data_IF_935262643663
#
_entry.id   IF_935262643663
#
_cell.length_a   1.000
_cell.length_b   1.000
_cell.length_c   1.000
_cell.angle_alpha   90.00
_cell.angle_beta   90.00
_cell.angle_gamma   90.00
#
_symmetry.space_group_name_H-M   'P 1'
#
loop_
_entity.id
_entity.type
_entity.pdbx_description
1 polymer ?
#
# COMPACT_ATOMS: atom_id res chain seq x y z
N UNK A 1 -35.50 -2.64 -52.36
CA UNK A 1 -36.13 -3.47 -51.28
C UNK A 1 -35.27 -3.55 -50.18
N UNK A 2 -34.36 -2.74 -49.57
CA UNK A 2 -33.53 -3.25 -48.46
C UNK A 2 -34.19 -3.69 -46.91
N UNK A 3 -34.39 -4.25 -46.47
CA UNK A 3 -34.90 -5.17 -44.74
C UNK A 3 -34.01 -4.99 -44.11
N UNK A 4 -34.61 -3.72 -43.49
CA UNK A 4 -34.49 -3.32 -42.04
C UNK A 4 -34.54 -3.96 -41.19
N UNK A 5 -33.23 -4.02 -40.11
CA UNK A 5 -33.95 -4.74 -38.82
C UNK A 5 -33.89 -5.97 -38.06
N UNK A 6 -32.77 -6.10 -37.32
CA UNK A 6 -32.54 -7.48 -36.65
C UNK A 6 -31.60 -6.94 -35.43
N UNK A 7 -31.81 -6.01 -34.89
CA UNK A 7 -31.13 -6.13 -33.35
C UNK A 7 -31.24 -6.68 -32.35
N UNK A 8 -30.07 -7.61 -32.20
CA UNK A 8 -30.84 -8.71 -31.07
C UNK A 8 -30.79 -8.07 -29.68
N UNK A 9 -31.37 -8.30 -28.49
CA UNK A 9 -31.91 -7.68 -27.08
C UNK A 9 -31.11 -7.84 -26.33
N UNK A 10 -30.66 -7.06 -25.78
CA UNK A 10 -30.14 -6.53 -24.76
C UNK A 10 -29.66 -7.81 -23.57
N UNK A 11 -28.01 -8.80 -24.07
CA UNK A 11 -27.43 -9.16 -22.76
C UNK A 11 -27.15 -8.78 -21.44
N UNK A 12 -28.13 -9.29 -20.50
CA UNK A 12 -27.81 -8.94 -19.35
C UNK A 12 -26.96 -8.31 -19.03
N UNK A 13 -26.32 -7.33 -18.53
CA UNK A 13 -24.74 -6.95 -17.55
C UNK A 13 -24.50 -8.01 -16.65
N UNK A 14 -24.48 -9.56 -16.39
CA UNK A 14 -23.77 -10.31 -15.65
C UNK A 14 -22.49 -9.68 -14.91
N UNK A 15 -22.70 -8.52 -13.48
CA UNK A 15 -21.72 -7.91 -13.00
C UNK A 15 -20.45 -8.86 -12.81
N UNK A 16 -19.10 -8.49 -13.56
CA UNK A 16 -18.32 -9.46 -13.22
C UNK A 16 -18.53 -9.83 -12.07
N UNK A 17 -17.97 -10.75 -11.58
CA UNK A 17 -17.93 -11.56 -10.22
C UNK A 17 -16.28 -11.55 -10.10
N UNK A 18 -16.08 -10.32 -9.05
CA UNK A 18 -14.52 -10.20 -8.91
C UNK A 18 -14.03 -10.86 -8.87
N UNK A 19 -12.90 -11.45 -8.96
CA UNK A 19 -12.19 -13.18 -8.58
C UNK A 19 -11.74 -12.04 -7.36
N UNK A 20 -12.11 -13.06 -6.41
CA UNK A 20 -11.33 -12.47 -4.62
C UNK A 20 -10.31 -13.33 -4.78
N UNK A 21 -9.46 -12.43 -5.22
CA UNK A 21 -8.15 -12.84 -4.87
C UNK A 21 -7.75 -12.92 -3.44
N UNK A 22 -7.65 -14.29 -3.05
CA UNK A 22 -7.54 -14.25 -1.37
C UNK A 22 -6.62 -13.37 -0.87
N UNK A 23 -6.66 -12.26 0.31
CA UNK A 23 -5.91 -11.43 0.81
C UNK A 23 -4.48 -12.01 1.05
N UNK A 24 -3.69 -11.71 0.27
CA UNK A 24 -2.14 -12.65 0.34
C UNK A 24 -2.06 -12.04 2.22
N UNK A 25 -1.98 -13.36 2.40
CA UNK A 25 -2.03 -13.45 4.06
C UNK A 25 -0.71 -13.55 4.25
N UNK A 26 -0.14 -12.37 4.90
CA UNK A 26 1.23 -12.28 4.93
C UNK A 26 1.89 -13.67 5.35
N UNK A 27 2.90 -13.78 4.71
CA UNK A 27 3.08 -15.72 4.65
C UNK A 27 4.46 -15.20 5.26
N UNK A 28 4.02 -15.58 6.98
CA UNK A 28 5.08 -15.76 7.92
C UNK A 28 5.80 -16.67 7.81
N UNK A 29 7.36 -16.38 6.59
CA UNK A 29 7.74 -17.20 6.10
C UNK A 29 8.15 -18.08 7.53
N UNK A 30 8.05 -19.17 7.58
CA UNK A 30 7.99 -20.18 8.95
C UNK A 30 9.72 -20.72 8.23
N UNK A 31 11.18 -20.06 8.65
CA UNK A 31 12.59 -20.26 8.46
C UNK A 31 12.37 -21.58 8.67
N UNK A 32 13.14 -22.41 7.29
CA UNK A 32 13.49 -23.79 7.71
C UNK A 32 15.16 -23.43 8.42
N UNK A 33 14.51 -24.55 9.53
CA UNK A 33 15.39 -24.36 10.87
C UNK A 33 17.00 -24.96 10.88
N UNK A 34 17.43 -25.26 9.87
CA UNK A 34 18.62 -26.18 9.42
C UNK A 34 19.65 -25.30 8.29
N UNK A 35 19.45 -25.17 7.51
CA UNK A 35 20.07 -24.74 5.95
C UNK A 35 19.89 -23.45 5.91
N UNK A 36 19.15 -22.47 6.30
CA UNK A 36 18.97 -21.68 6.40
C UNK A 36 19.64 -20.59 7.46
N UNK A 37 20.03 -21.16 8.14
CA UNK A 37 20.84 -20.58 9.01
C UNK A 37 22.70 -20.11 8.59
N UNK A 38 23.24 -21.24 7.87
CA UNK A 38 24.80 -21.16 7.18
C UNK A 38 24.32 -19.89 5.98
N UNK A 39 23.41 -20.39 5.59
CA UNK A 39 23.01 -19.24 4.42
C UNK A 39 22.60 -17.78 4.56
N UNK A 40 22.07 -17.73 5.37
CA UNK A 40 21.80 -16.29 6.53
C UNK A 40 22.60 -15.49 6.99
N UNK A 41 23.96 -16.49 7.53
CA UNK A 41 25.18 -15.97 8.35
C UNK A 41 25.82 -15.36 7.27
N UNK A 42 26.10 -16.32 5.81
CA UNK A 42 26.83 -15.81 4.63
C UNK A 42 26.47 -14.56 4.15
N UNK A 43 25.43 -14.59 3.70
CA UNK A 43 24.57 -13.33 3.27
C UNK A 43 24.89 -12.19 4.24
N UNK A 44 24.81 -12.45 5.73
CA UNK A 44 25.14 -11.06 6.78
C UNK A 44 26.59 -10.65 6.78
N UNK A 45 27.65 -11.59 6.62
CA UNK A 45 28.79 -11.55 6.23
C UNK A 45 28.82 -10.38 4.57
N UNK A 46 28.64 -11.44 3.44
CA UNK A 46 29.18 -10.85 2.54
C UNK A 46 27.77 -9.73 1.40
N UNK A 47 26.61 -9.84 1.69
CA UNK A 47 25.48 -8.95 1.26
C UNK A 47 25.11 -7.57 1.58
N UNK A 48 24.89 -6.59 0.67
CA UNK A 48 24.84 -5.59 1.58
C UNK A 48 23.49 -5.79 2.21
N UNK A 49 23.27 -4.44 3.30
CA UNK A 49 21.91 -4.07 3.97
C UNK A 49 20.84 -4.38 3.06
N UNK A 50 19.72 -5.17 3.38
CA UNK A 50 18.32 -5.34 2.71
C UNK A 50 17.64 -3.75 3.28
N UNK A 51 17.75 -2.74 1.72
CA UNK A 51 16.68 -2.14 1.45
C UNK A 51 15.28 -1.62 2.40
N UNK A 52 15.09 -0.71 2.45
CA UNK A 52 13.80 -0.49 3.17
C UNK A 52 12.23 -1.04 1.76
N UNK A 53 11.40 -1.79 2.02
CA UNK A 53 10.15 -1.83 0.84
C UNK A 53 9.98 -0.34 0.35
N UNK A 54 9.96 0.85 0.63
CA UNK A 54 9.65 1.91 0.01
C UNK A 54 10.87 2.43 -0.61
N UNK A 55 12.04 1.89 -0.83
CA UNK A 55 13.24 2.11 -1.21
C UNK A 55 13.32 1.98 -3.10
N UNK A 56 14.01 3.16 -3.55
CA UNK A 56 13.60 3.28 -5.39
C UNK A 56 14.67 2.30 -5.88
N UNK A 57 14.10 1.60 -6.73
CA UNK A 57 14.47 0.50 -7.92
C UNK A 57 15.69 0.04 -7.77
N UNK A 58 16.96 1.49 -8.00
CA UNK A 58 17.91 1.38 -7.95
C UNK A 58 18.61 0.51 -7.08
N UNK A 59 18.32 0.73 -5.65
CA UNK A 59 18.89 0.06 -4.74
C UNK A 59 17.94 -1.29 -4.05
N UNK A 60 16.76 -1.65 -4.64
CA UNK A 60 16.72 -2.84 -4.54
C UNK A 60 17.72 -3.45 -5.45
N UNK A 61 17.28 -3.07 -7.11
CA UNK A 61 18.40 -3.52 -7.57
C UNK A 61 19.76 -4.20 -7.56
N UNK A 62 20.65 -2.92 -6.86
CA UNK A 62 21.31 -3.00 -6.18
C UNK A 62 21.96 -4.07 -5.05
N UNK A 63 21.03 -4.50 -4.29
CA UNK A 63 20.80 -5.29 -3.03
C UNK A 63 20.49 -6.30 -3.77
N UNK A 64 19.93 -6.71 -5.36
CA UNK A 64 19.36 -8.31 -5.39
C UNK A 64 21.14 -8.12 -6.19
N UNK A 65 21.86 -7.86 -7.05
CA UNK A 65 22.70 -8.19 -7.79
C UNK A 65 24.12 -8.29 -6.93
N UNK A 66 24.31 -7.64 -5.67
CA UNK A 66 25.08 -7.78 -4.24
C UNK A 66 24.73 -9.35 -3.54
N UNK A 67 23.44 -9.83 -3.59
CA UNK A 67 23.45 -11.03 -2.90
C UNK A 67 23.22 -12.24 -4.12
N UNK A 68 22.91 -12.23 -5.13
CA UNK A 68 23.02 -13.15 -6.25
C UNK A 68 24.75 -13.49 -6.47
N UNK A 69 25.50 -11.91 -6.42
CA UNK A 69 27.05 -12.10 -6.02
C UNK A 69 27.29 -12.78 -5.50
N UNK A 70 27.35 -12.53 -3.57
CA UNK A 70 27.18 -13.14 -2.42
C UNK A 70 26.89 -14.89 -3.12
N UNK A 71 25.92 -15.50 -3.70
CA UNK A 71 25.65 -16.70 -3.79
C UNK A 71 26.75 -17.08 -4.82
N UNK A 72 26.99 -16.76 -5.99
CA UNK A 72 28.05 -16.99 -6.81
C UNK A 72 29.11 -17.04 -5.88
N UNK A 73 29.64 -16.12 -5.30
CA UNK A 73 30.95 -16.26 -4.90
C UNK A 73 30.80 -17.82 -3.64
N UNK A 74 30.13 -18.34 -3.73
CA UNK A 74 30.56 -19.31 -2.86
C UNK A 74 31.04 -20.83 -3.33
N UNK A 75 30.23 -20.31 -4.66
CA UNK A 75 30.63 -21.62 -6.02
C UNK A 75 32.06 -21.08 -6.22
N UNK A 76 32.16 -19.94 -6.17
CA UNK A 76 33.75 -19.73 -6.39
C UNK A 76 35.60 -19.86 -5.86
N UNK A 77 34.48 -19.64 -4.51
CA UNK A 77 35.55 -20.46 -3.48
C UNK A 77 35.54 -21.64 -3.30
N UNK A 78 34.31 -22.59 -3.50
CA UNK A 78 34.61 -23.83 -3.56
C UNK A 78 35.62 -24.18 -4.70
N UNK A 79 35.21 -23.69 -5.98
CA UNK A 79 35.85 -23.83 -7.07
C UNK A 79 37.72 -23.87 -7.01
N UNK A 80 37.80 -22.65 -6.49
CA UNK A 80 39.59 -22.22 -5.73
C UNK A 80 39.99 -23.41 -5.19
N UNK A 81 39.19 -23.54 -3.97
CA UNK A 81 39.73 -24.94 -3.31
C UNK A 81 40.07 -26.39 -3.60
N UNK A 82 39.11 -26.12 -4.49
CA UNK A 82 39.13 -27.62 -5.22
C UNK A 82 40.39 -27.53 -6.32
N UNK A 83 41.26 -26.47 -6.53
CA UNK A 83 41.68 -25.98 -7.74
C UNK A 83 43.07 -26.48 -7.17
N UNK A 84 43.42 -26.30 -5.98
CA UNK A 84 44.44 -26.58 -4.43
C UNK A 84 44.79 -28.05 -4.95
N UNK A 85 44.56 -29.55 -4.64
CA UNK A 85 45.06 -30.61 -5.41
C UNK A 85 45.96 -30.54 -6.82
N UNK A 86 44.82 -30.25 -7.44
CA UNK A 86 45.71 -30.21 -8.90
C UNK A 86 47.34 -29.19 -9.33
N UNK A 87 47.01 -27.82 -8.38
CA UNK A 87 48.33 -27.06 -8.13
C UNK A 87 49.56 -28.08 -6.95
N UNK A 88 49.08 -28.55 -6.27
CA UNK A 88 50.07 -29.26 -5.43
C UNK A 88 50.48 -30.67 -6.58
N UNK A 89 50.41 -31.17 -6.74
CA UNK A 89 50.83 -32.46 -7.95
C UNK A 89 50.93 -31.50 -9.66
N UNK A 90 50.65 -30.45 -9.88
CA UNK A 90 51.04 -29.93 -10.97
C UNK A 90 52.91 -29.56 -10.88
N UNK A 91 52.88 -29.54 -11.88
CA UNK A 91 54.34 -28.77 -12.48
C UNK A 91 54.74 -27.24 -12.46
N UNK A 92 53.52 -26.65 -12.55
CA UNK A 92 53.37 -25.44 -12.20
C UNK A 92 53.78 -24.81 -10.28
N UNK A 93 54.76 -24.72 -9.63
CA UNK A 93 55.03 -23.91 -8.73
C UNK A 93 54.11 -22.70 -8.38
N UNK A 94 53.66 -21.98 -9.12
CA UNK A 94 53.55 -20.74 -9.00
C UNK A 94 51.82 -20.68 -9.00
N UNK A 95 51.34 -21.75 -9.57
CA UNK A 95 50.06 -21.67 -9.11
C UNK A 95 49.55 -21.85 -7.78
N UNK A 96 50.48 -22.32 -6.80
CA UNK A 96 49.64 -22.01 -5.18
C UNK A 96 49.74 -20.09 -4.86
N UNK A 97 50.75 -19.78 -5.40
CA UNK A 97 50.73 -19.14 -5.20
C UNK A 97 49.52 -18.09 -6.27
N UNK A 98 49.01 -18.23 -6.94
CA UNK A 98 48.11 -17.46 -8.45
C UNK A 98 47.06 -17.48 -7.00
N UNK A 99 46.68 -19.17 -6.69
CA UNK A 99 45.53 -19.32 -5.77
C UNK A 99 45.24 -18.37 -4.56
N UNK A 100 46.14 -18.20 -4.07
CA UNK A 100 46.34 -17.87 -2.73
C UNK A 100 45.99 -16.29 -2.64
N UNK A 101 46.72 -15.57 -3.95
CA UNK A 101 46.61 -14.37 -4.54
C UNK A 101 44.44 -13.85 -4.93
N UNK A 102 44.22 -15.19 -5.32
CA UNK A 102 42.97 -15.16 -5.98
C UNK A 102 41.63 -15.15 -4.95
N UNK A 103 42.06 -16.29 -4.08
CA UNK A 103 40.71 -15.68 -2.14
C UNK A 103 41.20 -14.92 -1.81
N UNK A 104 42.70 -14.15 -1.51
CA UNK A 104 42.97 -12.71 -1.47
C UNK A 104 41.99 -11.50 -1.99
N UNK A 105 42.24 -12.10 -3.17
CA UNK A 105 41.27 -10.55 -3.65
C UNK A 105 40.05 -10.88 -3.91
N UNK A 106 39.55 -12.00 -4.14
CA UNK A 106 38.16 -12.82 -4.07
C UNK A 106 37.33 -12.11 -2.56
N UNK A 107 38.23 -12.06 -1.56
CA UNK A 107 37.46 -11.38 -0.10
C UNK A 107 37.28 -9.89 -0.21
N UNK A 108 38.34 -9.88 -0.76
CA UNK A 108 38.32 -8.12 -1.14
C UNK A 108 36.88 -7.83 -1.97
N UNK A 109 36.69 -8.08 -2.62
CA UNK A 109 35.79 -7.93 -3.46
C UNK A 109 34.31 -8.79 -2.95
N UNK A 110 34.59 -9.74 -1.93
CA UNK A 110 33.35 -9.80 -0.75
C UNK A 110 32.96 -8.00 0.13
N UNK A 111 33.96 -7.67 0.28
CA UNK A 111 33.84 -7.05 1.29
C UNK A 111 33.68 -5.33 0.89
N UNK A 112 33.62 -5.23 -0.57
CA UNK A 112 33.69 -4.38 -1.80
C UNK A 112 32.18 -4.66 -1.36
N UNK A 113 31.89 -5.65 -2.18
CA UNK A 113 30.29 -6.29 -2.24
C UNK A 113 29.63 -5.91 -1.26
N UNK A 114 29.63 -6.30 0.30
CA UNK A 114 29.45 -5.33 1.78
C UNK A 114 29.16 -3.97 1.89
N UNK A 115 30.19 -3.55 1.24
CA UNK A 115 30.40 -1.82 1.19
C UNK A 115 29.51 -1.54 0.11
N UNK A 116 28.63 -1.90 -0.44
CA UNK A 116 27.52 -1.84 -1.92
C UNK A 116 28.42 -1.19 -2.91
N UNK A 117 29.59 -1.20 -3.03
CA UNK A 117 30.29 -0.65 -4.04
C UNK A 117 30.29 -2.27 -5.50
N UNK A 118 28.97 -2.89 -5.47
CA UNK A 118 29.07 -4.17 -6.47
C UNK A 118 29.65 -3.67 -7.50
N UNK A 119 29.91 -2.78 -8.34
CA UNK A 119 30.21 -2.87 -9.56
C UNK A 119 31.94 -3.08 -9.84
N UNK A 120 32.40 -2.73 -8.68
CA UNK A 120 33.88 -2.65 -8.29
C UNK A 120 34.17 -4.09 -7.88
N UNK A 121 33.61 -4.42 -7.04
CA UNK A 121 33.28 -5.87 -6.63
C UNK A 121 33.27 -7.01 -8.15
N UNK A 122 32.29 -6.73 -9.02
CA UNK A 122 32.01 -7.33 -9.77
C UNK A 122 33.73 -7.42 -10.61
N UNK A 123 33.85 -6.41 -11.18
CA UNK A 123 34.78 -6.13 -12.03
C UNK A 123 36.28 -6.98 -11.64
N UNK A 124 36.82 -6.65 -10.24
CA UNK A 124 37.37 -7.32 -9.44
C UNK A 124 37.31 -8.99 -9.61
N UNK A 125 36.28 -9.52 -9.54
CA UNK A 125 35.82 -11.20 -9.77
C UNK A 125 36.24 -11.29 -11.00
N UNK A 126 35.97 -10.89 -12.03
CA UNK A 126 35.89 -10.94 -13.33
C UNK A 126 37.10 -11.18 -13.50
N UNK A 127 38.33 -9.99 -13.42
CA UNK A 127 40.21 -10.33 -13.59
C UNK A 127 40.48 -11.12 -12.68
N UNK A 128 39.86 -11.53 -11.83
CA UNK A 128 40.68 -12.65 -10.84
C UNK A 128 40.43 -13.80 -11.77
N UNK A 129 39.06 -14.42 -12.14
CA UNK A 129 39.02 -15.31 -12.89
C UNK A 129 39.16 -15.18 -14.51
N UNK A 130 39.85 -14.23 -15.18
CA UNK A 130 40.28 -14.16 -16.66
C UNK A 130 42.00 -13.97 -16.22
N UNK A 131 42.46 -13.70 -15.10
CA UNK A 131 43.55 -13.58 -15.05
C UNK A 131 44.44 -15.03 -14.46
N UNK A 132 43.90 -15.39 -13.39
CA UNK A 132 43.97 -16.87 -13.10
C UNK A 132 44.29 -18.05 -14.52
N UNK A 133 43.64 -18.27 -15.26
CA UNK A 133 43.77 -19.30 -16.12
C UNK A 133 44.91 -18.55 -17.08
N UNK A 134 44.91 -17.56 -16.99
CA UNK A 134 45.99 -16.67 -18.42
C UNK A 134 46.91 -16.59 -17.76
N UNK A 135 47.18 -16.55 -16.65
CA UNK A 135 48.78 -16.78 -15.67
C UNK A 135 48.91 -17.96 -15.66
N UNK A 136 47.93 -18.75 -15.22
CA UNK A 136 48.13 -20.53 -15.24
C UNK A 136 49.05 -20.86 -16.74
N UNK A 137 48.28 -20.51 -17.87
CA UNK A 137 49.04 -20.95 -19.41
C UNK A 137 50.13 -19.85 -19.32
N UNK A 138 50.09 -18.84 -19.37
CA UNK A 138 51.31 -18.18 -19.25
C UNK A 138 52.70 -18.13 -18.61
N UNK A 139 52.58 -19.18 -17.77
CA UNK A 139 53.54 -19.17 -16.73
C UNK A 139 53.85 -21.01 -16.85
N UNK A 140 53.42 -21.36 -17.40
CA UNK A 140 53.48 -23.17 -17.59
C UNK A 140 55.09 -23.41 -18.29
N UNK A 141 55.46 -23.98 -17.34
CA UNK A 141 57.03 -24.41 -18.42
C UNK A 141 56.92 -25.10 -19.36
N UNK A 142 57.66 -24.61 -20.34
CA UNK A 142 57.71 -25.17 -22.03
C UNK A 142 56.60 -24.79 -22.41
N UNK A 143 56.06 -23.63 -22.24
CA UNK A 143 55.15 -23.05 -22.86
C UNK A 143 53.88 -23.91 -23.19
N UNK A 144 53.02 -23.93 -24.10
CA UNK A 144 51.59 -24.45 -24.12
C UNK A 144 51.44 -26.05 -25.05
N UNK A 145 50.85 -26.63 -23.69
CA UNK A 145 51.07 -28.30 -23.96
C UNK A 145 49.58 -28.90 -24.32
N UNK A 146 49.14 -29.99 -24.87
CA UNK A 146 48.06 -30.57 -24.68
C UNK A 146 46.72 -30.26 -23.47
N UNK A 147 47.39 -30.67 -22.20
CA UNK A 147 46.73 -30.76 -21.02
C UNK A 147 46.89 -29.33 -20.59
N UNK A 148 46.88 -28.40 -21.31
CA UNK A 148 46.28 -26.87 -21.63
C UNK A 148 45.32 -26.52 -22.05
N UNK A 149 44.91 -27.50 -22.65
CA UNK A 149 43.90 -27.29 -23.83
C UNK A 149 42.63 -27.06 -23.20
N UNK A 150 42.13 -27.78 -22.13
CA UNK A 150 41.25 -27.80 -21.19
C UNK A 150 41.09 -26.48 -20.63
N UNK A 151 42.21 -25.61 -20.15
CA UNK A 151 42.08 -24.75 -19.03
C UNK A 151 41.73 -23.53 -20.06
N UNK A 152 41.79 -23.35 -21.05
CA UNK A 152 40.66 -22.07 -22.09
C UNK A 152 39.76 -22.44 -21.77
N UNK A 153 38.92 -23.41 -21.19
CA UNK A 153 37.29 -24.07 -21.27
C UNK A 153 37.20 -22.51 -19.65
N UNK A 154 38.01 -23.20 -18.73
CA UNK A 154 37.40 -22.42 -18.12
C UNK A 154 37.74 -20.52 -17.88
N UNK A 155 37.74 -19.60 -19.19
CA UNK A 155 37.88 -18.69 -20.06
C UNK A 155 36.45 -18.31 -19.75
N UNK A 156 35.23 -19.71 -20.07
CA UNK A 156 34.46 -19.21 -19.86
C UNK A 156 33.82 -18.58 -18.38
N UNK A 157 34.61 -19.00 -17.36
CA UNK A 157 33.83 -19.17 -15.71
C UNK A 157 33.35 -17.12 -15.90
N UNK A 158 34.55 -16.23 -16.11
CA UNK A 158 34.86 -14.93 -16.00
C UNK A 158 33.81 -14.39 -17.09
N UNK A 159 33.25 -14.90 -17.97
CA UNK A 159 31.82 -14.65 -18.73
C UNK A 159 30.13 -14.53 -17.87
N UNK A 160 30.35 -15.61 -17.38
CA UNK A 160 29.44 -16.10 -16.59
C UNK A 160 29.37 -14.91 -15.11
N UNK A 161 30.50 -14.33 -14.56
CA UNK A 161 31.13 -13.83 -13.85
C UNK A 161 30.73 -12.04 -14.37
N UNK A 162 31.17 -12.13 -15.65
CA UNK A 162 30.49 -10.58 -16.29
C UNK A 162 29.12 -10.24 -16.05
N UNK A 163 28.48 -11.63 -16.72
CA UNK A 163 27.16 -11.47 -17.07
C UNK A 163 25.95 -10.97 -15.62
N UNK A 164 26.74 -12.14 -14.23
CA UNK A 164 26.16 -11.56 -12.87
C UNK A 164 26.14 -10.31 -12.66
N UNK A 165 27.75 -9.72 -12.55
CA UNK A 165 27.92 -8.95 -11.64
C UNK A 165 28.13 -7.03 -12.88
N UNK A 166 28.38 -7.24 -13.88
CA UNK A 166 28.60 -6.22 -14.69
C UNK A 166 27.31 -5.75 -15.41
N UNK A 167 27.40 -4.69 -16.11
CA UNK A 167 26.26 -4.15 -17.61
C UNK A 167 26.34 -5.72 -17.69
N UNK A 168 25.36 -5.91 -18.81
CA UNK A 168 24.81 -7.59 -19.81
C UNK A 168 25.91 -7.31 -20.88
N UNK A 169 26.38 -5.29 -21.40
CA UNK A 169 27.38 -5.93 -22.50
C UNK A 169 28.88 -6.04 -22.06
N UNK A 170 29.18 -5.82 -20.93
CA UNK A 170 30.79 -6.17 -20.36
C UNK A 170 30.63 -8.01 -20.70
N UNK A 171 29.92 -8.89 -21.24
CA UNK A 171 30.20 -9.55 -21.66
C UNK A 171 31.06 -10.10 -22.75
N UNK A 172 30.62 -9.09 -23.45
CA UNK A 172 31.22 -8.99 -25.03
C UNK A 172 32.87 -8.82 -24.51
N UNK A 173 32.57 -7.73 -23.78
CA UNK A 173 34.29 -7.65 -23.72
C UNK A 173 35.61 -8.04 -23.05
N UNK A 174 34.74 -9.08 -22.40
CA UNK A 174 35.24 -10.27 -21.51
C UNK A 174 35.82 -11.27 -22.74
N UNK A 175 34.63 -11.80 -24.08
CA UNK A 175 34.55 -12.75 -24.57
C UNK A 175 35.81 -12.12 -25.80
N UNK A 176 35.65 -11.31 -25.81
CA UNK A 176 36.74 -10.66 -27.14
C UNK A 176 37.95 -10.72 -26.58
N UNK A 177 38.68 -10.27 -25.28
CA UNK A 177 39.61 -10.61 -24.59
C UNK A 177 39.98 -11.84 -24.58
N UNK A 178 39.37 -12.79 -24.15
CA UNK A 178 39.39 -14.24 -24.13
C UNK A 178 39.56 -14.54 -25.29
N UNK A 179 38.79 -14.30 -26.28
CA UNK A 179 39.03 -14.84 -27.95
C UNK A 179 40.78 -14.67 -28.52
N UNK A 180 40.95 -12.92 -28.19
CA UNK A 180 41.92 -12.37 -28.55
C UNK A 180 43.23 -13.00 -27.64
N UNK A 181 43.09 -13.50 -26.12
CA UNK A 181 43.73 -13.55 -25.90
C UNK A 181 44.22 -15.53 -26.32
N UNK A 182 43.30 -16.26 -26.71
CA UNK A 182 43.49 -17.43 -27.07
C UNK A 182 44.07 -17.51 -28.44
N UNK A 183 43.67 -16.95 -29.31
CA UNK A 183 44.32 -16.97 -30.53
C UNK A 183 46.03 -16.31 -30.34
N UNK A 184 46.20 -15.66 -29.03
CA UNK A 184 47.83 -15.00 -29.27
C UNK A 184 48.01 -16.26 -28.23
N UNK A 185 48.20 -16.43 -27.83
CA UNK A 185 48.71 -17.68 -26.76
C UNK A 185 49.17 -19.16 -27.66
N UNK A 186 48.18 -19.57 -28.66
CA UNK A 186 48.02 -20.98 -29.42
C UNK A 186 48.82 -20.16 -31.33
N UNK A 187 49.40 -19.11 -30.87
CA UNK A 187 49.96 -18.40 -32.54
C UNK A 187 51.30 -17.99 -31.92
N UNK A 188 51.57 -17.09 -30.85
CA UNK A 188 52.74 -16.62 -30.38
C UNK A 188 53.61 -17.72 -29.17
N UNK A 189 52.72 -18.45 -28.36
CA UNK A 189 53.91 -19.15 -27.40
C UNK A 189 54.31 -20.49 -28.54
N UNK A 190 55.81 -21.08 -27.71
CA UNK A 190 56.42 -22.02 -28.09
C UNK A 190 55.19 -23.15 -27.27
N UNK A 191 55.01 -24.11 -28.16
CA UNK A 191 54.02 -25.36 -28.28
C UNK A 191 54.88 -26.41 -28.43
N UNK A 192 55.10 -27.48 -27.16
CA UNK A 192 56.21 -28.59 -27.10
C UNK A 192 55.65 -29.94 -27.71
N UNK A 193 56.02 -30.98 -28.01
CA UNK A 193 55.30 -32.32 -28.09
C UNK A 193 54.30 -31.81 -29.24
N UNK A 194 53.59 -32.99 -29.28
CA UNK A 194 52.35 -33.67 -29.79
C UNK A 194 51.37 -32.45 -30.61
N UNK A 195 51.50 -31.62 -29.49
CA UNK A 195 50.53 -30.22 -29.69
C UNK A 195 51.22 -29.57 -30.74
N UNK A 196 52.56 -29.16 -30.91
CA UNK A 196 52.93 -28.50 -32.65
C UNK A 196 52.79 -29.34 -33.39
N UNK A 197 52.84 -31.02 -34.07
CA UNK A 197 51.97 -31.41 -34.90
C UNK A 197 50.78 -31.34 -35.26
N UNK A 198 50.05 -31.41 -34.28
CA UNK A 198 48.85 -30.83 -34.32
C UNK A 198 47.94 -29.51 -34.15
N UNK A 199 48.75 -28.99 -34.04
CA UNK A 199 48.77 -27.37 -34.42
C UNK A 199 48.56 -26.90 -36.16
N UNK A 200 49.85 -27.93 -36.53
CA UNK A 200 50.46 -27.65 -37.97
C UNK A 200 49.01 -28.21 -38.58
N UNK A 201 48.81 -29.21 -37.89
CA UNK A 201 47.66 -30.05 -39.18
C UNK A 201 46.34 -29.70 -39.28
N UNK A 202 45.56 -29.10 -38.26
CA UNK A 202 44.61 -28.60 -37.37
C UNK A 202 44.14 -28.21 -36.62
N UNK A 203 45.07 -26.71 -37.49
CA UNK A 203 44.83 -25.38 -36.20
C UNK A 203 43.40 -25.08 -36.24
N UNK A 204 42.06 -25.00 -37.04
CA UNK A 204 41.29 -24.84 -37.09
C UNK A 204 40.29 -25.51 -36.36
N UNK A 205 40.71 -26.91 -36.35
CA UNK A 205 39.83 -27.65 -35.38
C UNK A 205 40.56 -27.21 -33.93
N UNK A 206 41.57 -27.15 -33.17
CA UNK A 206 40.86 -26.75 -32.10
C UNK A 206 41.00 -25.25 -31.30
N UNK A 207 41.06 -24.46 -32.60
CA UNK A 207 40.77 -23.31 -32.42
C UNK A 207 39.00 -22.89 -32.42
N UNK A 208 38.36 -23.32 -33.07
CA UNK A 208 37.79 -23.07 -33.57
C UNK A 208 36.20 -23.22 -32.59
N UNK A 209 36.46 -24.55 -31.64
CA UNK A 209 35.62 -24.86 -30.92
C UNK A 209 35.40 -24.06 -29.43
N UNK A 210 37.13 -23.44 -29.27
CA UNK A 210 37.00 -22.78 -28.12
C UNK A 210 36.64 -21.39 -28.37
N UNK A 211 36.79 -20.44 -29.63
CA UNK A 211 35.82 -19.52 -29.81
C UNK A 211 34.26 -19.90 -29.79
N UNK A 212 33.96 -20.30 -30.77
CA UNK A 212 32.59 -20.77 -30.49
C UNK A 212 31.95 -21.06 -29.64
N UNK A 213 32.58 -21.64 -28.11
CA UNK A 213 31.94 -21.90 -27.11
C UNK A 213 32.32 -20.14 -26.29
N UNK A 214 33.06 -19.63 -26.10
CA UNK A 214 33.11 -18.13 -25.69
C UNK A 214 32.00 -17.43 -26.51
N UNK A 215 31.51 -17.47 -27.35
CA UNK A 215 30.88 -16.49 -28.25
C UNK A 215 29.38 -16.81 -28.38
N UNK A 216 28.88 -17.88 -28.04
CA UNK A 216 27.43 -18.88 -27.90
C UNK A 216 28.29 -18.32 -26.28
N UNK A 217 28.64 -18.78 -25.33
CA UNK A 217 28.16 -18.96 -24.01
C UNK A 217 27.70 -16.70 -23.69
N UNK A 218 28.96 -16.28 -24.36
CA UNK A 218 28.59 -14.87 -24.18
C UNK A 218 27.13 -14.25 -24.64
N UNK A 219 26.57 -14.87 -26.10
CA UNK A 219 25.43 -14.45 -26.24
C UNK A 219 23.98 -15.40 -25.45
N UNK A 220 24.16 -15.97 -24.90
CA UNK A 220 23.14 -16.85 -23.75
C UNK A 220 23.29 -16.04 -22.50
N UNK A 221 24.49 -15.88 -22.19
CA UNK A 221 24.35 -15.05 -20.98
C UNK A 221 23.92 -13.67 -20.99
N UNK A 222 24.37 -13.52 -21.81
CA UNK A 222 23.51 -11.53 -22.61
C UNK A 222 22.28 -11.77 -22.48
N UNK A 223 21.48 -12.86 -23.08
CA UNK A 223 19.80 -12.90 -22.98
C UNK A 223 19.13 -13.05 -22.36
N UNK A 224 19.86 -13.99 -21.36
CA UNK A 224 19.60 -14.79 -19.84
C UNK A 224 19.43 -13.63 -19.10
N UNK A 225 20.55 -12.54 -19.13
CA UNK A 225 20.27 -11.52 -18.03
C UNK A 225 19.57 -10.25 -18.53
N UNK A 226 19.50 -9.84 -19.81
CA UNK A 226 18.39 -8.80 -20.35
C UNK A 226 17.05 -9.34 -20.17
N UNK A 227 16.73 -10.27 -20.24
CA UNK A 227 15.29 -11.47 -19.71
C UNK A 227 15.19 -11.62 -18.83
N UNK A 228 15.93 -11.89 -17.65
CA UNK A 228 15.61 -11.58 -16.22
C UNK A 228 15.11 -10.37 -15.64
N UNK A 229 16.06 -9.36 -16.48
CA UNK A 229 16.11 -7.94 -15.96
C UNK A 229 14.94 -7.06 -16.31
N UNK A 230 14.16 -7.95 -17.49
CA UNK A 230 12.99 -7.27 -18.02
C UNK A 230 11.71 -7.70 -17.46
N UNK A 231 11.69 -8.98 -17.30
CA UNK A 231 10.83 -9.75 -16.91
C UNK A 231 10.18 -8.81 -14.87
N UNK A 232 11.65 -8.74 -14.08
CA UNK A 232 11.85 -7.99 -13.36
C UNK A 232 11.04 -6.84 -13.15
N UNK A 233 11.75 -6.18 -13.83
CA UNK A 233 10.80 -4.80 -13.85
C UNK A 233 9.51 -4.79 -14.49
N UNK A 234 9.20 -5.76 -15.02
CA UNK A 234 7.69 -5.37 -15.64
C UNK A 234 7.20 -6.60 -14.07
N UNK A 235 7.33 -7.42 -13.45
CA UNK A 235 7.36 -7.27 -12.04
C UNK A 235 6.67 -6.15 -11.17
N UNK A 236 7.62 -5.68 -11.04
CA UNK A 236 8.22 -4.41 -9.79
C UNK A 236 6.68 -3.35 -10.49
N UNK A 237 6.86 -3.32 -11.88
CA UNK A 237 5.76 -2.43 -12.29
C UNK A 237 3.97 -2.98 -12.06
N UNK A 238 3.96 -3.86 -12.12
CA UNK A 238 2.81 -4.80 -11.77
C UNK A 238 2.05 -4.78 -10.28
N UNK A 239 3.72 -4.85 -9.07
CA UNK A 239 3.18 -4.50 -8.06
C UNK A 239 3.19 -3.12 -7.75
N UNK A 240 3.69 -1.82 -8.40
CA UNK A 240 3.05 -0.50 -7.96
C UNK A 240 1.78 -0.24 -8.49
N UNK A 241 1.62 -1.28 -9.33
CA UNK A 241 0.01 -1.08 -10.24
C UNK A 241 -1.40 -1.98 -9.00
N UNK A 242 -0.56 -2.47 -8.60
CA UNK A 242 -1.67 -3.23 -7.75
C UNK A 242 -1.73 -2.75 -6.51
N UNK A 243 -0.69 -1.82 -5.92
CA UNK A 243 -0.51 -1.51 -4.67
C UNK A 243 -1.69 -0.06 -4.71
N UNK A 244 -1.38 0.58 -6.23
CA UNK A 244 -2.21 1.94 -6.37
C UNK A 244 -3.89 1.27 -6.76
N UNK A 245 -3.73 0.36 -7.37
CA UNK A 245 -5.38 -0.20 -7.18
C UNK A 245 -5.76 -0.93 -5.76
N UNK A 246 -5.44 -1.32 -5.38
CA UNK A 246 -5.82 -1.58 -3.71
C UNK A 246 -6.01 -0.09 -2.97
N UNK A 247 -5.35 0.60 -3.08
CA UNK A 247 -5.72 2.33 -2.56
C UNK A 247 -6.78 2.84 -3.00
N UNK A 248 -6.92 2.77 -4.35
CA UNK A 248 -7.82 3.31 -4.84
C UNK A 248 -9.15 2.71 -4.69
N UNK A 249 -9.51 1.17 -4.54
CA UNK A 249 -10.21 0.64 -4.09
C UNK A 249 -11.23 0.62 -2.99
N UNK A 250 -10.46 1.05 -1.74
CA UNK A 250 -10.78 1.19 -0.34
C UNK A 250 -10.60 2.78 -0.21
N UNK A 251 -10.87 3.76 -1.00
CA UNK A 251 -11.10 4.92 -1.68
C UNK A 251 -12.67 4.97 -1.91
N UNK A 252 -12.41 3.67 -2.70
CA UNK A 252 -13.96 3.91 -3.81
C UNK A 252 -14.89 2.86 -2.52
N UNK A 253 -14.43 2.09 -2.09
CA UNK A 253 -15.54 1.62 -0.70
C UNK A 253 -15.49 2.88 0.40
N UNK A 254 -14.81 3.41 0.58
CA UNK A 254 -15.23 4.64 2.14
C UNK A 254 -16.29 5.52 1.23
N UNK A 255 -16.05 6.05 0.05
CA UNK A 255 -17.05 6.80 -0.33
C UNK A 255 -18.44 6.27 -0.85
N UNK A 256 -18.55 4.32 -1.05
CA UNK A 256 -19.76 3.98 -1.26
C UNK A 256 -20.37 3.86 -0.03
N UNK A 257 -19.63 3.33 1.60
CA UNK A 257 -19.86 3.71 2.55
C UNK A 257 -20.42 5.11 2.97
N UNK A 258 -20.13 5.58 2.98
CA UNK A 258 -20.46 7.40 2.99
C UNK A 258 -21.56 7.21 1.99
N UNK A 259 -22.00 7.12 0.97
CA UNK A 259 -22.90 6.98 -0.23
C UNK A 259 -24.29 6.30 0.38
N UNK A 260 -24.14 5.44 1.29
CA UNK A 260 -24.90 4.67 1.85
C UNK A 260 -25.57 5.31 3.37
N UNK A 261 -24.82 5.77 3.69
CA UNK A 261 -25.29 6.53 5.18
C UNK A 261 -25.84 7.53 5.25
N UNK A 262 -26.07 8.31 4.30
CA UNK A 262 -26.23 9.53 3.23
C UNK A 262 -27.82 9.51 2.95
N UNK A 263 -28.13 7.97 1.81
CA UNK A 263 -29.26 7.40 0.87
C UNK A 263 -30.16 7.18 2.75
N UNK A 264 -29.31 5.58 3.40
CA UNK A 264 -30.38 5.42 4.82
C UNK A 264 -30.81 7.08 5.50
N UNK A 265 -30.22 7.77 5.89
CA UNK A 265 -30.21 9.56 6.50
C UNK A 265 -31.59 9.42 5.73
N UNK A 266 -30.80 9.87 4.26
CA UNK A 266 -32.62 10.67 3.40
C UNK A 266 -33.90 9.68 3.71
N UNK A 267 -33.72 8.17 3.36
CA UNK A 267 -34.80 7.48 3.72
C UNK A 267 -35.47 7.66 4.73
N UNK A 268 -34.81 8.12 6.04
CA UNK A 268 -35.45 8.36 7.47
C UNK A 268 -36.08 9.35 7.73
N UNK A 269 -35.40 10.77 6.83
CA UNK A 269 -35.91 11.95 6.81
C UNK A 269 -37.25 11.81 5.98
N UNK A 270 -37.13 11.32 5.03
CA UNK A 270 -38.25 11.41 3.80
C UNK A 270 -40.17 10.28 4.22
N UNK A 271 -39.50 9.16 4.99
CA UNK A 271 -40.43 8.44 6.13
C UNK A 271 -40.72 9.09 7.16
N UNK A 272 -40.11 9.72 8.20
CA UNK A 272 -40.58 10.72 9.06
C UNK A 272 -41.46 12.25 8.48
N UNK A 273 -40.96 12.59 7.55
CA UNK A 273 -41.89 13.34 6.88
C UNK A 273 -43.01 13.09 6.48
N UNK A 274 -43.13 11.57 5.88
CA UNK A 274 -44.72 11.37 5.67
C UNK A 274 -45.34 10.78 6.81
N UNK A 275 -44.89 10.21 8.18
CA UNK A 275 -45.17 10.22 8.64
C UNK A 275 -45.98 11.51 9.80
N UNK A 276 -45.33 12.96 10.06
CA UNK A 276 -45.81 13.83 10.53
C UNK A 276 -47.06 14.33 9.35
N UNK A 277 -47.11 14.18 7.59
CA UNK A 277 -48.00 14.46 6.96
C UNK A 277 -49.11 14.06 7.01
N UNK A 278 -48.98 12.63 6.93
CA UNK A 278 -50.18 11.58 7.31
C UNK A 278 -50.87 11.22 8.58
N UNK A 279 -50.26 11.58 9.74
CA UNK A 279 -50.86 11.64 11.06
C UNK A 279 -51.50 12.66 11.73
N UNK A 280 -50.76 14.04 10.75
CA UNK A 280 -51.24 15.81 11.36
C UNK A 280 -50.37 15.56 12.41
N UNK A 281 -49.44 14.98 13.24
CA UNK A 281 -48.80 14.86 14.54
C UNK A 281 -47.42 15.38 14.24
N UNK A 282 -46.99 16.85 14.76
CA UNK A 282 -46.25 17.79 14.50
C UNK A 282 -44.82 17.12 15.69
N UNK A 283 -45.41 16.11 16.83
CA UNK A 283 -44.38 15.97 17.79
C UNK A 283 -42.87 14.96 17.38
N UNK A 284 -43.49 14.05 15.84
CA UNK A 284 -42.75 13.60 15.35
C UNK A 284 -41.24 14.06 15.29
N UNK A 285 -40.21 13.13 15.53
CA UNK A 285 -38.62 13.71 15.41
C UNK A 285 -38.40 13.15 14.56
N UNK A 286 -37.04 13.72 13.71
CA UNK A 286 -35.88 12.41 12.94
C UNK A 286 -35.15 11.92 13.38
N UNK A 287 -35.11 10.89 13.78
CA UNK A 287 -34.19 10.37 14.20
C UNK A 287 -33.08 9.99 13.54
N UNK A 288 -32.16 10.97 13.71
CA UNK A 288 -30.68 10.96 12.88
C UNK A 288 -29.45 11.07 14.06
N UNK A 289 -28.76 9.67 13.86
CA UNK A 289 -27.81 9.82 15.02
C UNK A 289 -27.01 11.62 14.97
N UNK A 290 -25.82 11.34 15.72
CA UNK A 290 -24.46 12.70 15.35
C UNK A 290 -23.97 12.30 14.33
N UNK A 291 -23.45 11.23 14.48
CA UNK A 291 -22.72 10.56 13.51
C UNK A 291 -22.93 10.62 11.84
N UNK A 292 -23.99 10.45 11.58
CA UNK A 292 -25.08 10.87 10.46
C UNK A 292 -24.29 12.18 9.61
N UNK A 293 -23.57 12.29 8.52
CA UNK A 293 -23.60 13.86 7.89
C UNK A 293 -24.87 14.65 7.89
N UNK A 294 -25.73 14.06 7.52
CA UNK A 294 -27.17 14.64 7.68
C UNK A 294 -28.06 14.91 8.81
N UNK A 295 -27.46 15.13 10.12
CA UNK A 295 -27.80 15.54 11.33
C UNK A 295 -28.17 16.93 11.44
N UNK A 296 -27.10 17.48 10.13
CA UNK A 296 -27.50 19.16 10.52
C UNK A 296 -28.66 19.27 9.57
N UNK A 297 -29.00 19.17 8.93
CA UNK A 297 -30.65 18.52 7.83
C UNK A 297 -31.23 18.65 8.66
N UNK A 298 -31.15 16.99 9.75
CA UNK A 298 -32.52 16.68 10.37
C UNK A 298 -32.78 17.83 11.58
N UNK A 299 -31.70 18.59 12.20
CA UNK A 299 -32.09 19.29 13.25
C UNK A 299 -32.50 20.85 12.56
N UNK A 300 -32.36 21.14 10.90
CA UNK A 300 -32.96 22.06 10.53
C UNK A 300 -34.69 21.44 10.42
N UNK A 301 -34.85 20.58 10.12
CA UNK A 301 -36.54 19.95 10.11
C UNK A 301 -36.81 19.66 11.12
N UNK A 302 -36.26 19.26 12.39
CA UNK A 302 -36.78 18.99 13.98
C UNK A 302 -36.91 20.31 13.84
N UNK A 303 -36.08 21.63 14.03
CA UNK A 303 -36.73 22.86 14.30
C UNK A 303 -37.80 24.20 13.60
N UNK A 304 -37.83 23.60 12.04
CA UNK A 304 -39.28 23.81 11.46
C UNK A 304 -40.15 22.91 11.91
N UNK A 305 -40.36 22.00 12.22
CA UNK A 305 -41.08 21.16 13.02
C UNK A 305 -42.16 21.67 14.02
N UNK A 306 -40.94 22.04 15.06
CA UNK A 306 -41.07 22.55 16.37
C UNK A 306 -42.00 23.96 16.18
N UNK A 307 -41.48 24.50 15.21
CA UNK A 307 -42.08 25.98 15.26
C UNK A 307 -43.37 26.05 14.56
N UNK A 308 -43.57 24.98 13.55
CA UNK A 308 -45.06 24.56 12.96
C UNK A 308 -45.91 24.24 14.16
N UNK A 309 -45.64 23.40 15.13
CA UNK A 309 -46.25 23.03 16.28
C UNK A 309 -46.27 23.83 16.54
N UNK A 310 -45.37 24.60 17.50
CA UNK A 310 -45.68 26.07 18.17
C UNK A 310 -46.89 27.16 17.78
N UNK A 311 -46.79 27.42 16.23
CA UNK A 311 -47.69 28.07 15.26
C UNK A 311 -48.92 27.03 15.37
N UNK A 312 -49.19 25.74 15.24
CA UNK A 312 -50.76 25.31 15.65
C UNK A 312 -50.71 25.60 17.05
N UNK A 313 -50.10 24.97 18.27
CA UNK A 313 -50.79 25.51 19.55
C UNK A 313 -51.19 26.98 19.61
N UNK A 314 -50.62 28.07 19.03
CA UNK A 314 -50.99 29.04 19.52
C UNK A 314 -51.75 29.22 18.37
N UNK A 315 -52.43 29.19 17.01
CA UNK A 315 -53.86 29.05 16.52
C UNK A 315 -55.15 28.53 16.95
N UNK A 316 -54.85 27.37 17.85
CA UNK A 316 -55.80 26.52 18.76
C UNK A 316 -55.82 27.53 19.85
N UNK A 317 -55.09 27.51 20.50
CA UNK A 317 -55.09 28.90 21.56
C UNK A 317 -55.56 30.15 21.75
N UNK A 318 -55.46 30.62 20.39
CA UNK A 318 -56.35 31.73 19.91
C UNK A 318 -57.73 31.83 19.77
N UNK A 319 -58.16 30.10 18.90
CA UNK A 319 -58.95 29.62 18.52
C UNK A 319 -60.27 29.59 19.93
N UNK A 320 -59.95 29.00 21.27
CA UNK A 320 -60.12 28.55 22.56
C UNK A 320 -60.66 29.82 22.67
N UNK A 321 -59.84 31.32 22.77
CA UNK A 321 -59.57 32.54 23.60
C UNK A 321 -60.83 33.12 22.98
N UNK A 322 -61.23 32.88 21.19
CA UNK A 322 -62.40 33.40 20.67
C UNK A 322 -63.23 33.15 20.98
N UNK A 323 -63.23 32.04 21.09
CA UNK A 323 -64.56 31.21 21.73
C UNK A 323 -65.40 31.07 23.28
N UNK A 324 -64.44 31.24 24.26
CA UNK A 324 -64.54 31.64 25.35
C UNK A 324 -64.73 33.25 25.42
N UNK A 325 -64.21 33.94 24.76
CA UNK A 325 -64.57 35.59 24.55
C UNK A 325 -65.96 35.85 23.96
N UNK A 326 -66.07 34.71 23.16
CA UNK A 326 -67.73 35.27 22.58
C UNK A 326 -68.62 34.39 23.23
N UNK A 327 -68.75 33.40 23.71
CA UNK A 327 -69.22 32.75 25.03
C UNK A 327 -69.79 33.72 26.23
N UNK A 328 -68.62 34.99 26.54
CA UNK A 328 -68.95 35.22 27.76
C UNK A 328 -68.93 36.54 27.45
N UNK A 329 -68.97 36.97 25.72
CA UNK A 329 -69.92 38.51 25.47
C UNK A 329 -71.39 38.05 25.22
N UNK A 330 -71.56 36.67 24.85
CA UNK A 330 -72.88 36.50 24.65
C UNK A 330 -73.70 36.34 26.46
N UNK A 331 -73.28 35.79 26.96
CA UNK A 331 -73.77 35.79 28.41
C UNK A 331 -74.07 37.35 28.97
N UNK A 332 -73.34 38.14 28.80
CA UNK A 332 -73.10 39.35 29.22
C UNK A 332 -74.68 40.21 28.64
N UNK A 333 -74.82 40.05 27.26
CA UNK A 333 -75.73 40.54 26.56
C UNK A 333 -77.87 39.95 27.00
N UNK A 334 -77.00 38.79 27.15
CA UNK A 334 -78.23 38.29 28.04
C UNK A 334 -78.72 38.42 29.87
N UNK A 335 -77.79 39.25 30.01
CA UNK A 335 -77.91 39.79 31.45
C UNK A 335 -77.89 38.65 32.36
N UNK A 336 -76.95 37.37 31.96
CA UNK A 336 -76.83 36.00 33.27
C UNK A 336 -75.61 36.62 33.65
N UNK A 337 -75.09 36.37 35.48
CA UNK A 337 -73.88 36.27 35.75
C UNK A 337 -73.33 35.43 35.51
N UNK A 338 -71.71 35.81 35.01
CA UNK A 338 -70.37 35.00 34.63
C UNK A 338 -70.40 34.12 35.68
N UNK A 339 -71.02 33.28 36.04
CA UNK A 339 -70.48 32.19 36.96
C UNK A 339 -69.54 30.91 36.00
N UNK A 340 -68.39 31.60 35.67
CA UNK A 340 -67.74 30.03 35.40
C UNK A 340 -66.70 29.72 36.38
N UNK A 341 -67.85 28.32 36.45
CA UNK A 341 -67.40 27.31 37.68
C UNK A 341 -66.22 26.74 37.86
N UNK A 342 -64.89 26.91 36.73
CA UNK A 342 -63.48 26.70 36.32
C UNK A 342 -63.10 27.55 35.71
N UNK A 343 -61.51 26.97 35.87
CA UNK A 343 -60.60 28.10 34.83
C UNK A 343 -60.78 27.70 33.81
N UNK A 344 -60.97 28.52 32.41
CA UNK A 344 -61.35 28.18 31.13
C UNK A 344 -59.70 27.91 30.58
N UNK A 345 -58.63 27.83 31.11
CA UNK A 345 -57.06 27.84 30.94
C UNK A 345 -56.88 28.56 29.31
N UNK A 346 -57.42 30.01 29.53
CA UNK A 346 -56.93 30.82 28.20
C UNK A 346 -56.74 32.13 28.86
N UNK A 347 -55.92 32.95 28.54
CA UNK A 347 -55.75 34.36 28.62
C UNK A 347 -56.69 35.52 28.91
N UNK A 348 -57.83 35.02 28.77
CA UNK A 348 -59.29 35.74 29.06
C UNK A 348 -59.42 35.38 30.80
N UNK A 349 -58.51 34.41 30.99
CA UNK A 349 -58.95 34.35 32.60
C UNK A 349 -58.98 35.12 33.48
N UNK A 350 -57.53 36.32 33.45
CA UNK A 350 -57.51 37.48 34.37
C UNK A 350 -58.60 38.66 33.74
N UNK A 351 -59.32 38.31 32.81
CA UNK A 351 -59.78 39.55 32.61
C UNK A 351 -61.63 38.99 33.47
N UNK A 352 -62.11 37.79 33.29
CA UNK A 352 -63.14 36.86 33.98
C UNK A 352 -62.82 37.71 35.54
N UNK A 353 -61.94 36.77 36.01
CA UNK A 353 -61.60 37.29 37.61
C UNK A 353 -62.02 38.72 38.29
N UNK A 354 -61.03 39.46 37.03
CA UNK A 354 -60.89 40.91 38.19
C UNK A 354 -62.80 41.66 37.33
N UNK A 355 -63.56 40.76 36.75
CA UNK A 355 -64.78 41.54 36.37
C UNK A 355 -65.77 40.86 37.14
N UNK A 356 -65.30 39.70 38.19
CA UNK A 356 -66.28 39.01 39.05
C UNK A 356 -66.07 39.83 40.00
N UNK A 357 -64.98 40.13 40.37
CA UNK A 357 -64.61 40.90 41.30
C UNK A 357 -65.23 42.10 41.17
N UNK A 358 -65.27 42.88 40.30
CA UNK A 358 -65.74 44.08 40.37
C UNK A 358 -67.69 44.00 40.71
N UNK A 359 -68.34 42.79 40.19
CA UNK A 359 -69.72 42.58 40.42
C UNK A 359 -69.28 42.56 41.57
N UNK A 360 -69.11 41.41 42.55
CA UNK A 360 -68.93 41.62 43.70
C UNK A 360 -68.78 42.47 44.71
N UNK A 361 -67.69 43.63 44.27
CA UNK A 361 -67.57 45.12 44.74
C UNK A 361 -69.09 45.79 44.28
N UNK A 362 -69.91 45.72 43.87
CA UNK A 362 -70.99 46.76 43.64
C UNK A 362 -72.51 45.77 44.43
N UNK A 363 -71.90 44.54 44.32
CA UNK A 363 -73.57 43.79 45.43
C UNK A 363 -73.23 43.91 46.91
N UNK A 364 -72.00 44.51 47.29
CA UNK A 364 -71.63 44.32 48.54
C UNK A 364 -71.74 46.00 49.27
N UNK A 365 -72.85 46.41 49.92
CA UNK A 365 -73.54 47.78 50.50
C UNK A 365 -72.46 47.96 51.88
N UNK A 366 -71.88 49.50 50.94
CA UNK A 366 -70.32 49.76 52.34
C UNK A 366 -70.91 49.57 53.67
N UNK A 367 -70.59 48.40 54.40
CA UNK A 367 -70.41 48.82 55.69
C UNK A 367 -69.32 49.53 56.74
N UNK A 368 -69.74 50.32 57.49
CA UNK A 368 -68.30 51.37 57.67
C UNK A 368 -67.45 50.64 58.66
N UNK A 369 -66.30 50.98 57.88
CA UNK A 369 -64.96 51.32 58.58
C UNK A 369 -64.64 51.23 60.42
N UNK A 370 -64.36 49.89 60.82
CA UNK A 370 -63.27 49.72 61.72
C UNK A 370 -62.08 49.73 61.39
N UNK A 371 -61.16 50.32 61.81
CA UNK A 371 -59.67 50.60 62.29
C UNK A 371 -59.28 49.53 63.20
N UNK A 372 -58.27 48.49 62.55
CA UNK A 372 -57.47 47.67 63.62
C UNK A 372 -56.20 47.30 63.00
N UNK A 373 -55.20 47.99 63.23
CA UNK A 373 -53.96 48.15 63.64
C UNK A 373 -53.30 46.68 64.03
N UNK A 374 -52.06 46.12 63.03
CA UNK A 374 -51.36 45.28 63.90
C UNK A 374 -50.15 44.45 62.34
N UNK A 375 -49.25 45.11 62.06
CA UNK A 375 -48.01 44.14 62.69
C UNK A 375 -47.27 43.32 62.08
N UNK A 376 -46.58 43.37 62.49
CA UNK A 376 -45.46 42.26 61.90
C UNK A 376 -45.35 41.31 60.09
N UNK A 377 -43.86 41.80 59.35
CA UNK A 377 -42.42 41.63 59.78
C UNK A 377 -41.90 40.49 59.65
N UNK A 378 -41.38 39.99 58.30
CA UNK A 378 -40.36 39.45 58.37
C UNK A 378 -40.01 39.18 56.70
N UNK A 379 -38.78 39.34 55.69
CA UNK A 379 -37.86 39.32 56.32
C UNK A 379 -37.17 37.65 56.40
N UNK A 380 -37.14 37.02 54.77
CA UNK A 380 -36.09 35.76 54.65
C UNK A 380 -35.93 35.70 53.03
N UNK A 381 -34.52 36.39 52.16
CA UNK A 381 -33.36 35.78 52.11
C UNK A 381 -33.20 34.25 51.22
N UNK A 382 -32.32 34.74 50.47
CA UNK A 382 -31.44 34.44 49.98
C UNK A 382 -31.63 32.88 49.13
N UNK A 383 -30.72 32.43 47.84
CA UNK A 383 -30.52 31.24 47.50
C UNK A 383 -30.01 31.95 45.82
N UNK A 384 -29.13 32.13 44.96
CA UNK A 384 -27.79 31.57 45.15
C UNK A 384 -27.75 29.85 44.91
N UNK A 385 -27.08 30.16 44.02
CA UNK A 385 -26.66 28.46 43.40
C UNK A 385 -27.19 27.71 42.67
N UNK A 386 -27.17 27.57 41.02
CA UNK A 386 -26.01 27.45 40.33
C UNK A 386 -25.42 28.09 38.77
#
# INVERSE_FOLDING_TARGET
MINASTFPPNAAHKEPEEPLYPPQQNQKKENPKGMGLVLSWWYGLTSPAQPDESAPFEERELFRRGRTGSQIAIVLFLLLIISYPAAFAGSNSLLITILTIDILLLMLALTLNRLKRVGIAGIIVVLVFTASPTMNILTTPGGVNTSALPVFGFLVIPLMCAASFLAPWWVFVVAAGNCLFTIFVLTSMPSQGELQQVLKVAFPGIVTPILLSQMIVSIVAFLWVRGARQALQRADRAEEIARLESLEIKRQEEQLAVGRQIEEGIQQIIATMGMVVTRNDFSIRVPLSQENILWRVSNAVNNLLSRLQGFRRSQEELKRTHAVAAAVAQRIREGQPIALESWTGTAFDPVIIEYNRQLKSISTPSSPRSQSVMNNGRYYSDSLKD
#
